data_IF_218842543916
#
_entry.id   IF_218842543916
#
_cell.length_a   1.000
_cell.length_b   1.000
_cell.length_c   1.000
_cell.angle_alpha   90.00
_cell.angle_beta   90.00
_cell.angle_gamma   90.00
#
_symmetry.space_group_name_H-M   'P 1'
#
loop_
_entity.id
_entity.type
_entity.pdbx_description
1 polymer ?
#
# COMPACT_ATOMS: atom_id res chain seq x y z
N UNK A 1 -32.44 -5.91 -6.93
CA UNK A 1 -31.79 -6.64 -7.07
C UNK A 1 -31.97 -7.05 -5.41
N UNK A 2 -31.74 -8.32 -4.88
CA UNK A 2 -31.36 -8.86 -3.05
C UNK A 2 -30.37 -8.46 -2.90
N UNK A 3 -30.42 -8.01 -1.53
CA UNK A 3 -29.37 -7.48 -0.89
C UNK A 3 -28.05 -8.47 -1.25
N UNK A 4 -28.00 -9.82 -1.17
CA UNK A 4 -26.96 -10.57 -1.65
C UNK A 4 -26.36 -10.18 -2.84
N UNK A 5 -27.61 -10.04 -3.83
CA UNK A 5 -26.37 -9.55 -4.52
C UNK A 5 -25.60 -8.29 -5.11
N UNK A 6 -26.57 -7.27 -4.07
CA UNK A 6 -25.28 -6.06 -3.84
C UNK A 6 -24.11 -6.30 -2.59
N UNK A 7 -24.16 -7.18 -2.54
CA UNK A 7 -22.67 -7.37 -2.04
C UNK A 7 -21.96 -7.89 -2.52
N UNK A 8 -22.29 -8.94 -3.05
CA UNK A 8 -21.29 -10.42 -4.29
C UNK A 8 -20.98 -9.13 -5.80
N UNK A 9 -22.20 -8.21 -6.16
CA UNK A 9 -21.57 -7.00 -7.22
C UNK A 9 -21.10 -5.82 -6.56
N UNK A 10 -20.85 -5.98 -5.33
CA UNK A 10 -20.61 -4.36 -4.64
C UNK A 10 -20.97 -3.24 -5.22
N UNK A 11 -22.31 -3.34 -5.68
CA UNK A 11 -23.35 -2.12 -5.64
C UNK A 11 -23.00 -1.20 -5.21
N UNK A 12 -23.11 0.56 -5.85
CA UNK A 12 -22.94 1.21 -5.02
C UNK A 12 -24.11 1.97 -4.17
N UNK A 13 -24.62 1.13 -3.42
CA UNK A 13 -25.47 1.22 -2.65
C UNK A 13 -25.16 0.77 -0.86
N UNK A 14 -25.74 1.33 -0.20
CA UNK A 14 -24.92 1.93 1.48
C UNK A 14 -24.96 0.13 1.42
N UNK A 15 -25.84 -0.76 1.66
CA UNK A 15 -26.01 -2.19 2.25
C UNK A 15 -24.53 -2.92 1.08
N UNK A 16 -24.23 -3.15 -0.30
CA UNK A 16 -23.39 -3.50 -1.26
C UNK A 16 -22.27 -2.65 -0.85
N UNK A 17 -21.95 -1.68 -0.38
CA UNK A 17 -20.70 -1.34 0.41
C UNK A 17 -20.36 -1.85 1.62
N UNK A 18 -20.92 -1.47 2.54
CA UNK A 18 -20.86 -2.40 4.04
C UNK A 18 -20.60 -3.87 3.44
N UNK A 19 -21.25 -4.35 3.37
CA UNK A 19 -21.48 -5.71 3.11
C UNK A 19 -20.13 -6.52 2.28
N UNK A 20 -20.08 -5.72 1.02
CA UNK A 20 -18.24 -6.03 0.60
C UNK A 20 -17.77 -5.65 1.41
N UNK A 21 -17.13 -4.45 2.05
CA UNK A 21 -16.05 -4.22 2.73
C UNK A 21 -16.11 -5.02 3.85
N UNK A 22 -17.06 -5.57 4.52
CA UNK A 22 -17.08 -7.06 5.83
C UNK A 22 -16.43 -7.91 4.75
N UNK A 23 -17.09 -8.25 4.18
CA UNK A 23 -16.16 -9.77 3.27
C UNK A 23 -14.80 -9.61 3.03
N UNK A 24 -14.44 -8.30 2.65
CA UNK A 24 -13.09 -8.04 2.28
C UNK A 24 -12.65 -8.59 3.63
N UNK A 25 -13.12 -7.41 4.64
CA UNK A 25 -12.31 -7.52 5.84
C UNK A 25 -12.06 -8.71 6.54
N UNK A 26 -12.83 -10.02 6.30
CA UNK A 26 -13.45 -10.95 7.32
C UNK A 26 -11.72 -12.05 6.05
N UNK A 27 -12.45 -11.78 4.60
CA UNK A 27 -11.05 -12.33 3.82
C UNK A 27 -9.50 -12.24 3.99
N UNK A 28 -9.45 -11.09 3.98
CA UNK A 28 -7.87 -10.05 4.11
C UNK A 28 -7.41 -10.33 5.84
N UNK A 29 -8.15 -10.82 6.64
CA UNK A 29 -8.06 -10.89 8.07
C UNK A 29 -7.49 -12.53 8.13
N UNK A 30 -8.07 -13.19 7.74
CA UNK A 30 -7.16 -14.50 7.24
C UNK A 30 -6.41 -14.39 6.30
N UNK A 31 -6.05 -14.33 5.41
CA UNK A 31 -5.07 -13.84 4.23
C UNK A 31 -4.06 -13.57 5.01
N UNK A 32 -3.92 -12.35 5.87
CA UNK A 32 -2.24 -11.20 6.75
C UNK A 32 -2.94 -12.14 7.86
N UNK A 33 -3.40 -13.09 8.33
CA UNK A 33 -3.03 -13.59 9.76
C UNK A 33 -1.49 -14.20 9.61
N UNK A 34 -0.45 -13.94 10.36
CA UNK A 34 1.02 -14.48 10.59
C UNK A 34 0.71 -15.57 11.39
N UNK A 35 0.09 -15.82 12.35
CA UNK A 35 -0.27 -16.78 13.19
C UNK A 35 -0.67 -17.77 12.84
N UNK A 36 -1.85 -18.13 12.03
CA UNK A 36 -2.93 -19.02 11.97
C UNK A 36 -3.39 -19.04 9.90
N UNK A 37 -2.81 -17.79 9.17
CA UNK A 37 -3.43 -18.04 7.82
C UNK A 37 -2.38 -17.70 7.00
N UNK A 38 -2.77 -17.63 5.78
CA UNK A 38 -2.36 -17.77 4.91
C UNK A 38 -0.31 -17.04 4.98
N UNK A 39 -0.35 -15.93 5.54
CA UNK A 39 0.81 -15.07 5.66
C UNK A 39 1.34 -16.38 6.34
N UNK A 40 1.17 -16.82 7.63
CA UNK A 40 1.97 -18.21 8.35
C UNK A 40 2.35 -19.10 7.61
N UNK A 41 1.98 -19.49 6.37
CA UNK A 41 2.07 -20.21 5.75
C UNK A 41 3.27 -19.98 4.57
N UNK A 42 3.20 -18.90 4.23
CA UNK A 42 3.89 -18.28 3.55
C UNK A 42 5.52 -18.10 3.98
N UNK A 43 5.52 -17.37 5.16
CA UNK A 43 6.28 -17.24 6.35
C UNK A 43 7.28 -18.37 6.44
N UNK A 44 6.50 -20.02 6.25
CA UNK A 44 7.04 -21.02 7.49
C UNK A 44 7.96 -21.69 5.54
N UNK A 45 7.10 -21.81 4.28
CA UNK A 45 8.07 -21.91 3.47
C UNK A 45 9.05 -20.98 3.15
N UNK A 46 9.21 -19.67 3.09
CA UNK A 46 10.26 -18.86 3.24
C UNK A 46 11.27 -19.16 4.32
N UNK A 47 11.09 -19.07 5.14
CA UNK A 47 12.27 -19.95 6.23
C UNK A 47 13.29 -21.06 5.76
N UNK A 48 12.56 -21.64 4.74
CA UNK A 48 12.96 -23.24 4.13
C UNK A 48 13.50 -23.27 3.43
N UNK A 49 13.77 -21.68 2.65
CA UNK A 49 14.25 -21.71 1.59
C UNK A 49 16.08 -21.32 1.55
N UNK A 50 16.87 -21.93 0.87
CA UNK A 50 18.53 -21.85 1.50
C UNK A 50 18.93 -20.80 0.91
N UNK A 51 17.91 -19.20 0.16
CA UNK A 51 18.65 -17.89 0.28
C UNK A 51 17.84 -17.24 1.69
N UNK A 52 17.26 -17.74 2.93
CA UNK A 52 16.54 -17.20 3.81
C UNK A 52 17.22 -16.43 4.34
N UNK A 53 18.75 -17.10 4.92
CA UNK A 53 19.84 -16.49 5.79
C UNK A 53 19.91 -14.92 5.14
N UNK A 54 20.55 -15.20 3.95
CA UNK A 54 20.81 -13.99 3.03
C UNK A 54 19.90 -12.92 3.21
N UNK A 55 18.92 -13.19 3.24
CA UNK A 55 17.26 -12.31 3.04
C UNK A 55 17.55 -11.71 4.81
N UNK A 56 17.60 -12.75 5.70
CA UNK A 56 17.90 -12.11 7.40
C UNK A 56 18.58 -10.95 7.18
N UNK A 57 20.01 -11.22 6.55
CA UNK A 57 21.30 -10.77 6.33
C UNK A 57 20.97 -9.42 6.32
N UNK A 58 20.68 -9.37 5.08
CA UNK A 58 20.06 -8.10 4.16
C UNK A 58 19.16 -7.50 4.54
N UNK A 59 18.09 -7.90 5.96
CA UNK A 59 17.03 -7.22 6.60
C UNK A 59 17.29 -6.58 7.98
N UNK A 60 18.49 -6.91 8.16
CA UNK A 60 18.75 -6.57 9.58
C UNK A 60 18.89 -5.30 9.92
N UNK A 61 19.72 -4.38 8.77
CA UNK A 61 19.80 -3.17 8.97
C UNK A 61 18.95 -1.88 7.90
N UNK A 62 18.02 -3.00 8.04
CA UNK A 62 16.86 -2.21 6.98
C UNK A 62 16.30 -1.65 7.85
N UNK A 63 15.93 0.08 6.91
CA UNK A 63 15.07 1.03 7.96
C UNK A 63 13.74 0.48 8.63
N UNK A 64 13.21 -0.52 7.33
CA UNK A 64 11.98 -0.65 7.77
C UNK A 64 11.99 -2.02 9.12
N UNK A 65 13.12 -2.79 9.31
CA UNK A 65 13.81 -3.39 9.83
C UNK A 65 13.56 -2.36 11.69
N UNK A 66 14.14 -1.34 11.43
CA UNK A 66 14.63 -0.62 12.69
C UNK A 66 12.97 -0.18 13.30
N UNK A 67 12.35 0.26 12.10
CA UNK A 67 10.87 0.30 12.53
C UNK A 67 10.21 -0.62 13.11
N UNK A 68 10.32 -1.41 12.32
CA UNK A 68 9.34 -2.74 12.92
C UNK A 68 9.60 -3.75 13.90
N UNK A 69 10.89 -4.07 13.78
CA UNK A 69 12.23 -4.36 15.20
C UNK A 69 11.60 -5.71 15.47
N UNK A 70 11.39 -6.73 14.22
CA UNK A 70 10.87 -8.17 14.22
C UNK A 70 12.03 -8.73 15.02
N UNK A 71 11.76 -9.82 16.26
CA UNK A 71 12.90 -10.45 16.62
C UNK A 71 13.30 -11.71 15.43
N UNK A 72 13.27 -11.76 14.16
CA UNK A 72 14.18 -12.35 13.06
C UNK A 72 13.77 -10.86 11.91
N UNK A 73 14.76 -10.41 11.63
CA UNK A 73 14.78 -9.80 10.53
C UNK A 73 13.95 -10.25 8.85
N UNK A 74 14.12 -11.35 9.09
CA UNK A 74 13.26 -12.10 7.55
C UNK A 74 11.29 -11.80 7.81
N UNK A 75 11.17 -11.57 8.72
CA UNK A 75 10.12 -11.28 8.78
C UNK A 75 9.53 -10.13 8.14
N UNK A 76 10.65 -8.70 7.87
CA UNK A 76 10.48 -7.58 6.76
C UNK A 76 10.87 -7.84 5.36
N UNK A 77 11.02 -9.22 4.98
CA UNK A 77 10.88 -9.49 4.03
C UNK A 77 9.49 -10.73 3.34
N UNK A 78 8.68 -10.94 4.84
CA UNK A 78 7.67 -11.68 4.38
C UNK A 78 6.71 -10.52 4.55
N UNK A 79 6.57 -9.59 5.54
CA UNK A 79 5.77 -8.72 5.04
C UNK A 79 5.43 -7.54 3.90
N UNK A 80 6.75 -7.64 2.87
CA UNK A 80 6.13 -7.78 1.39
C UNK A 80 5.83 -8.35 0.40
N UNK A 81 5.25 -9.48 1.01
CA UNK A 81 4.41 -10.54 0.14
C UNK A 81 3.25 -9.62 0.47
N UNK A 82 2.52 -9.81 1.70
CA UNK A 82 1.40 -9.53 1.95
C UNK A 82 1.28 -7.81 1.05
N UNK A 83 2.11 -6.74 0.95
CA UNK A 83 2.32 -5.70 0.02
C UNK A 83 1.73 -6.29 -1.45
N UNK A 84 2.46 -6.88 -1.72
CA UNK A 84 2.45 -7.26 -3.10
C UNK A 84 0.81 -8.06 -3.39
N UNK A 85 0.26 -9.20 -2.59
CA UNK A 85 -0.39 -9.45 -2.41
C UNK A 85 -1.71 -8.48 -2.66
N UNK A 86 -1.87 -7.67 -2.08
CA UNK A 86 -2.94 -6.62 -1.27
C UNK A 86 -2.75 -5.63 -2.89
N UNK A 87 -1.43 -5.12 -3.24
CA UNK A 87 -1.65 -4.46 -4.69
C UNK A 87 -1.88 -5.10 -5.79
N UNK A 88 -1.24 -5.86 -5.92
CA UNK A 88 -1.38 -7.25 -6.92
C UNK A 88 -3.09 -7.16 -7.32
N UNK A 89 -3.23 -7.58 -6.32
CA UNK A 89 -4.98 -7.98 -6.50
C UNK A 89 -5.88 -7.11 -6.83
N UNK A 90 -5.52 -5.87 -6.16
CA UNK A 90 -6.31 -4.76 -6.19
C UNK A 90 -6.09 -4.35 -7.69
N UNK A 91 -5.04 -4.52 -8.01
CA UNK A 91 -4.41 -4.08 -9.53
C UNK A 91 -5.02 -4.94 -10.63
N UNK A 92 -5.10 -6.33 -10.31
CA UNK A 92 -5.36 -6.90 -11.11
C UNK A 92 -7.46 -7.14 -11.19
N UNK A 93 -7.93 -7.08 -10.10
CA UNK A 93 -9.40 -6.95 -10.34
C UNK A 93 -9.90 -5.79 -11.07
N UNK A 94 -9.13 -4.44 -10.26
CA UNK A 94 -9.15 -2.97 -11.26
C UNK A 94 -8.91 -3.15 -12.77
N UNK A 95 -7.70 -3.73 -12.90
CA UNK A 95 -7.74 -3.94 -14.25
C UNK A 95 -8.72 -5.00 -15.17
N UNK A 96 -9.22 -5.86 -14.48
CA UNK A 96 -9.94 -6.42 -15.53
C UNK A 96 -11.45 -5.94 -15.45
N UNK A 97 -11.73 -4.95 -14.68
CA UNK A 97 -13.27 -4.01 -14.11
C UNK A 97 -12.65 -3.51 -15.06
N UNK A 98 -12.18 -2.39 -15.49
CA UNK A 98 -11.72 -1.47 -17.05
C UNK A 98 -11.58 -2.71 -18.30
N UNK A 99 -11.06 -3.55 -18.22
CA UNK A 99 -10.59 -3.82 -19.45
C UNK A 99 -12.40 -4.91 -19.81
N UNK A 100 -13.19 -5.61 -19.10
CA UNK A 100 -14.49 -6.20 -19.18
C UNK A 100 -15.64 -4.85 -19.09
N UNK A 101 -15.33 -3.58 -18.71
CA UNK A 101 -16.42 -2.34 -18.65
C UNK A 101 -17.37 -3.56 -17.40
N UNK A 102 -16.71 -3.72 -16.53
CA UNK A 102 -17.57 -3.78 -15.02
C UNK A 102 -16.65 -3.63 -14.18
N UNK A 103 -17.65 -2.14 -14.01
CA UNK A 103 -17.64 -1.53 -12.80
C UNK A 103 -17.57 -2.30 -11.21
N UNK A 104 -18.44 -3.27 -11.05
CA UNK A 104 -18.32 -4.29 -9.84
C UNK A 104 -16.72 -4.77 -9.65
N UNK A 105 -16.21 -5.26 -10.33
CA UNK A 105 -14.52 -5.85 -9.90
C UNK A 105 -13.93 -4.27 -10.17
N UNK A 106 -14.23 -3.99 -10.77
CA UNK A 106 -13.08 -2.44 -10.29
C UNK A 106 -13.36 -2.13 -9.16
N UNK A 107 -14.73 -1.78 -8.40
CA UNK A 107 -15.07 -1.37 -6.65
C UNK A 107 -14.47 -2.50 -5.70
N UNK A 108 -14.98 -4.01 -6.45
CA UNK A 108 -13.59 -4.75 -5.12
C UNK A 108 -12.34 -4.59 -5.48
N UNK A 109 -11.80 -4.77 -6.51
CA UNK A 109 -10.55 -3.76 -6.26
C UNK A 109 -9.78 -3.10 -5.32
N UNK A 110 -10.94 -1.71 -5.17
CA UNK A 110 -11.11 -0.70 -4.16
C UNK A 110 -10.79 -0.98 -3.06
N UNK A 111 -11.60 -1.86 -2.86
CA UNK A 111 -12.29 -2.21 -1.41
C UNK A 111 -11.41 -3.55 -1.08
N UNK A 112 -10.18 -4.07 -1.49
CA UNK A 112 -9.23 -4.48 -1.14
C UNK A 112 -8.56 -3.55 -0.52
N UNK A 113 -8.03 -2.00 -0.92
CA UNK A 113 -7.54 -1.29 -0.03
C UNK A 113 -8.22 -0.88 1.01
N UNK A 114 -9.51 -0.51 1.03
CA UNK A 114 -10.39 -0.23 1.91
C UNK A 114 -10.64 -0.91 2.72
N UNK A 115 -11.35 -2.04 2.54
CA UNK A 115 -11.69 -3.32 3.72
C UNK A 115 -10.39 -3.82 3.73
N UNK A 116 -9.88 -4.04 3.21
CA UNK A 116 -9.00 -5.36 3.20
C UNK A 116 -7.87 -5.08 4.31
N UNK A 117 -7.44 -3.83 4.21
CA UNK A 117 -5.89 -3.02 4.81
C UNK A 117 -6.22 -2.22 5.67
N UNK A 118 -7.00 -0.93 5.31
CA UNK A 118 -7.01 0.54 5.94
C UNK A 118 -8.05 -0.18 6.79
N UNK A 119 -9.00 -0.69 6.61
CA UNK A 119 -9.98 -0.89 8.05
C UNK A 119 -9.15 -2.29 9.38
N UNK A 120 -8.53 -2.97 8.30
CA UNK A 120 -7.94 -4.20 9.32
C UNK A 120 -7.17 -4.00 10.01
N UNK A 121 -6.46 -2.61 9.28
CA UNK A 121 -5.07 -2.43 10.28
C UNK A 121 -5.35 -1.18 11.08
N UNK A 122 -6.42 -0.71 11.01
CA UNK A 122 -7.21 0.11 11.91
C UNK A 122 -7.85 -0.58 13.16
N UNK A 123 -8.64 -1.21 12.81
CA UNK A 123 -9.08 -2.26 14.27
C UNK A 123 -7.58 -3.21 14.75
N UNK A 124 -6.83 -3.94 13.98
CA UNK A 124 -5.69 -4.29 14.86
C UNK A 124 -4.90 -3.79 15.84
N UNK A 125 -4.65 -2.53 15.35
CA UNK A 125 -4.26 -0.69 15.87
C UNK A 125 -5.00 -0.62 17.09
N UNK A 126 -6.28 -0.57 17.22
CA UNK A 126 -7.06 -0.50 17.88
C UNK A 126 -7.22 -1.80 19.19
N UNK A 127 -7.48 -2.81 18.50
CA UNK A 127 -7.45 -3.95 19.52
C UNK A 127 -6.51 -4.16 20.57
N UNK A 128 -5.54 -4.00 19.52
CA UNK A 128 -3.78 -4.13 20.78
C UNK A 128 -3.70 -3.04 21.72
N UNK A 129 -4.06 -1.73 21.65
CA UNK A 129 -4.34 -0.70 22.59
C UNK A 129 -5.23 -1.02 23.23
N UNK A 130 -6.34 -1.32 23.16
CA UNK A 130 -7.65 -2.11 24.23
C UNK A 130 -7.07 -3.43 24.69
N UNK A 131 -6.88 -4.08 24.20
CA UNK A 131 -5.87 -5.23 24.78
C UNK A 131 -5.06 -6.30 24.27
N UNK A 132 -3.88 -5.31 25.07
CA UNK A 132 -2.89 -6.18 24.61
C UNK A 132 -2.32 -7.62 25.55
N UNK A 133 -1.84 -8.43 24.87
CA UNK A 133 -1.09 -8.70 23.52
C UNK A 133 -1.35 -8.40 22.00
N UNK A 134 -1.21 -7.86 21.28
CA UNK A 134 -2.22 -7.49 20.04
C UNK A 134 -1.76 -9.07 19.14
N UNK A 135 -2.42 -9.08 17.59
CA UNK A 135 -1.86 -10.65 17.04
C UNK A 135 -0.84 -10.22 16.68
N UNK A 136 0.45 -11.07 16.10
CA UNK A 136 1.63 -10.82 15.62
C UNK A 136 0.94 -10.47 13.74
N UNK A 137 1.82 -9.53 12.97
CA UNK A 137 2.64 -8.40 13.73
C UNK A 137 2.10 -7.33 14.58
N UNK A 138 1.31 -6.85 14.82
CA UNK A 138 1.09 -5.71 15.59
C UNK A 138 1.32 -5.50 16.74
N UNK A 139 1.43 -6.85 17.04
CA UNK A 139 1.85 -6.59 18.77
C UNK A 139 3.59 -6.26 18.87
N UNK A 140 4.74 -6.35 18.22
CA UNK A 140 6.13 -6.18 18.03
C UNK A 140 5.86 -4.81 16.95
N UNK A 141 4.93 -4.46 16.27
CA UNK A 141 5.21 -3.21 15.18
C UNK A 141 4.48 -2.05 16.39
N UNK A 142 3.57 -1.92 17.22
CA UNK A 142 3.57 -0.81 17.69
C UNK A 142 4.07 -0.19 19.17
N UNK A 143 4.78 -0.81 19.27
CA UNK A 143 6.20 0.00 19.64
C UNK A 143 6.71 1.19 19.40
N UNK A 144 6.69 1.63 18.23
CA UNK A 144 7.16 2.77 17.59
C UNK A 144 5.92 3.91 18.06
N UNK A 145 6.33 4.91 18.62
CA UNK A 145 4.98 6.23 18.77
C UNK A 145 4.60 6.58 17.21
N UNK A 146 5.66 6.34 16.25
CA UNK A 146 5.34 7.27 15.09
C UNK A 146 4.35 6.15 14.29
N UNK A 147 4.95 5.31 14.16
CA UNK A 147 4.52 4.06 13.36
C UNK A 147 2.32 4.26 13.16
N UNK A 148 1.85 4.25 14.40
CA UNK A 148 0.44 4.25 14.61
C UNK A 148 -0.13 5.42 13.72
N UNK A 149 0.31 6.83 14.43
CA UNK A 149 -0.20 7.87 13.27
C UNK A 149 0.44 7.89 11.91
N UNK A 150 0.97 7.42 11.45
CA UNK A 150 1.58 7.51 10.25
C UNK A 150 0.45 6.67 9.17
N UNK A 151 0.22 5.54 9.84
CA UNK A 151 -0.20 4.25 9.51
C UNK A 151 -2.03 5.01 9.22
N UNK A 152 -2.91 5.17 10.34
CA UNK A 152 -3.77 5.94 10.20
C UNK A 152 -4.02 7.39 9.42
N UNK A 153 -2.84 7.83 9.15
CA UNK A 153 -3.38 8.99 8.47
C UNK A 153 -2.60 8.61 6.59
N UNK A 154 -2.07 7.40 6.34
CA UNK A 154 -1.68 7.18 5.01
C UNK A 154 -3.28 6.21 4.74
N UNK A 155 -3.70 5.40 5.52
CA UNK A 155 -5.21 4.90 5.55
C UNK A 155 -6.29 5.77 5.43
N UNK A 156 -5.93 6.68 5.98
CA UNK A 156 -7.38 7.91 5.82
C UNK A 156 -7.52 8.15 4.14
N UNK A 157 -6.65 8.20 3.36
CA UNK A 157 -6.58 8.24 1.89
C UNK A 157 -7.33 7.10 1.41
N UNK A 158 -6.81 6.17 2.07
CA UNK A 158 -7.93 5.10 1.15
C UNK A 158 -9.57 5.10 1.20
N UNK A 159 -9.64 5.33 2.77
CA UNK A 159 -11.11 5.62 3.03
C UNK A 159 -11.66 6.88 2.33
N UNK A 160 -10.74 8.05 2.24
CA UNK A 160 -11.16 9.14 1.61
C UNK A 160 -11.52 8.95 0.57
N UNK A 161 -10.92 8.32 -0.15
CA UNK A 161 -11.19 8.21 -1.79
C UNK A 161 -11.98 6.78 -1.95
N UNK A 162 -11.57 6.09 -1.21
CA UNK A 162 -11.88 4.58 -1.89
C UNK A 162 -13.79 4.72 -2.03
N UNK A 163 -13.98 5.30 -1.32
CA UNK A 163 -15.72 4.95 -0.33
C UNK A 163 -16.44 6.17 -1.38
N UNK A 164 -16.02 7.37 -1.57
CA UNK A 164 -16.61 8.51 -2.71
C UNK A 164 -16.58 7.99 -4.02
N UNK A 165 -15.47 7.25 -4.21
CA UNK A 165 -15.08 7.00 -5.86
C UNK A 165 -15.85 5.55 -6.48
N UNK A 166 -16.11 4.87 -5.35
CA UNK A 166 -16.95 3.26 -5.04
C UNK A 166 -18.12 3.91 -5.55
N UNK A 167 -18.85 4.86 -4.91
CA UNK A 167 -19.86 5.20 -4.57
C UNK A 167 -20.91 5.87 -5.92
N UNK A 168 -19.93 7.06 -6.38
CA UNK A 168 -20.27 8.01 -7.75
C UNK A 168 -19.27 7.75 -8.98
N UNK A 169 -18.54 7.48 -8.98
CA UNK A 169 -16.96 7.67 -10.16
C UNK A 169 -16.53 5.96 -10.98
N UNK A 170 -16.99 4.95 -9.92
CA UNK A 170 -16.55 4.03 -10.47
C UNK A 170 -16.55 3.91 -11.61
N UNK A 171 -17.48 3.89 -12.22
CA UNK A 171 -17.64 3.75 -13.83
C UNK A 171 -17.12 4.90 -14.95
N UNK A 172 -16.39 5.48 -14.12
CA UNK A 172 -15.76 6.88 -14.78
C UNK A 172 -14.19 6.61 -14.91
N UNK A 173 -13.75 6.71 -16.36
CA UNK A 173 -12.06 6.08 -16.46
C UNK A 173 -11.37 6.85 -15.56
N UNK A 174 -11.57 8.24 -15.80
CA UNK A 174 -10.26 8.77 -14.64
C UNK A 174 -10.41 8.30 -13.21
N UNK A 175 -11.16 8.29 -13.12
CA UNK A 175 -11.55 7.36 -12.03
C UNK A 175 -10.77 6.09 -11.28
N UNK A 176 -10.91 5.20 -12.79
CA UNK A 176 -10.62 3.64 -12.76
C UNK A 176 -9.46 3.99 -12.61
N UNK A 177 -8.64 4.97 -13.50
CA UNK A 177 -7.31 5.36 -14.12
C UNK A 177 -6.20 5.35 -12.55
N UNK A 178 -7.10 6.43 -12.12
CA UNK A 178 -6.53 7.06 -10.53
C UNK A 178 -6.66 5.90 -9.53
N UNK A 179 -7.58 5.19 -9.43
CA UNK A 179 -7.55 3.75 -8.62
C UNK A 179 -6.19 2.57 -8.71
N UNK A 180 -6.26 2.70 -10.23
CA UNK A 180 -5.26 1.49 -10.75
C UNK A 180 -4.15 2.47 -10.19
N UNK A 181 -3.19 3.50 -10.50
CA UNK A 181 -1.99 4.08 -10.43
C UNK A 181 -1.66 4.25 -8.36
N UNK A 182 -2.95 4.13 -8.03
CA UNK A 182 -2.45 4.26 -6.35
C UNK A 182 -2.74 2.91 -5.61
N UNK A 183 -3.18 2.16 -6.13
CA UNK A 183 -3.19 0.77 -5.98
C UNK A 183 -2.24 -0.26 -6.33
N UNK A 184 -2.59 -0.07 -7.49
CA UNK A 184 -2.42 -1.76 -8.76
C UNK A 184 -0.69 -1.47 -9.08
N UNK A 185 -0.06 0.19 -9.10
CA UNK A 185 1.41 0.30 -9.99
C UNK A 185 2.39 -0.46 -8.45
N UNK A 186 1.98 0.20 -7.26
CA UNK A 186 3.17 -0.31 -6.32
C UNK A 186 3.26 -2.09 -6.16
N UNK A 187 2.20 -2.78 -6.87
CA UNK A 187 2.66 -4.10 -7.10
C UNK A 187 4.07 -4.82 -7.84
N UNK A 188 4.04 -3.21 -9.11
CA UNK A 188 5.03 -3.13 -9.65
C UNK A 188 6.34 -2.49 -9.51
N UNK A 189 6.33 -1.86 -8.74
CA UNK A 189 7.62 -0.92 -8.00
C UNK A 189 8.23 -2.45 -6.65
N UNK A 190 7.26 -3.03 -6.44
CA UNK A 190 8.29 -3.38 -5.15
C UNK A 190 8.04 -5.22 -5.42
N UNK A 191 7.02 -5.55 -6.50
CA UNK A 191 7.96 -7.02 -7.01
C UNK A 191 9.13 -7.43 -7.32
N UNK A 192 9.73 -6.79 -8.07
CA UNK A 192 11.01 -7.86 -8.60
C UNK A 192 11.71 -7.27 -7.20
N UNK A 193 11.54 -6.26 -6.18
CA UNK A 193 12.41 -6.26 -4.67
C UNK A 193 12.41 -7.60 -3.87
N UNK A 194 11.22 -8.62 -4.04
CA UNK A 194 11.39 -9.75 -3.82
C UNK A 194 12.28 -10.84 -4.14
N UNK A 195 12.46 -10.75 -5.38
CA UNK A 195 13.79 -11.35 -6.36
C UNK A 195 14.59 -11.44 -5.32
N UNK A 196 15.01 -9.73 -5.74
CA UNK A 196 16.67 -9.29 -5.75
C UNK A 196 17.21 -9.15 -4.06
N UNK A 197 16.28 -9.34 -2.67
CA UNK A 197 16.76 -8.91 -1.52
C UNK A 197 16.94 -10.74 -1.35
N UNK A 198 16.83 -11.28 -2.76
CA UNK A 198 17.18 -12.78 -2.08
C UNK A 198 18.62 -12.88 -2.46
N UNK A 199 19.46 -12.27 -3.27
CA UNK A 199 20.97 -11.65 -3.57
C UNK A 199 21.96 -11.22 -2.55
N UNK A 200 22.79 -11.32 -2.21
CA UNK A 200 24.33 -10.79 -1.17
C UNK A 200 24.02 -9.45 -1.80
N UNK A 201 23.62 -8.32 -0.68
CA UNK A 201 23.56 -6.96 -1.10
C UNK A 201 25.49 -6.99 -1.33
N UNK A 202 26.26 -6.94 -0.63
CA UNK A 202 27.68 -7.10 -1.03
C UNK A 202 28.27 -7.83 -2.25
N UNK A 203 27.90 -8.97 -2.27
CA UNK A 203 28.28 -9.72 -3.76
C UNK A 203 27.61 -9.41 -4.89
N UNK A 204 26.22 -8.37 -4.86
CA UNK A 204 25.82 -7.85 -5.68
C UNK A 204 25.23 -6.79 -5.92
N UNK A 205 26.51 -5.67 -5.27
CA UNK A 205 26.11 -4.22 -5.33
C UNK A 205 25.33 -3.81 -6.51
N UNK A 206 25.26 -4.12 -7.76
CA UNK A 206 24.83 -3.54 -8.91
C UNK A 206 23.45 -4.14 -9.40
N UNK A 207 23.00 -4.99 -9.05
CA UNK A 207 21.70 -5.40 -8.53
C UNK A 207 20.75 -4.95 -7.82
N UNK A 208 21.56 -4.52 -6.79
CA UNK A 208 20.74 -3.65 -5.51
C UNK A 208 20.54 -2.26 -5.73
N UNK A 209 21.52 -1.61 -6.62
CA UNK A 209 21.48 -0.31 -6.97
C UNK A 209 20.49 0.13 -8.04
N UNK A 210 20.61 -1.20 -9.47
CA UNK A 210 19.57 -1.36 -10.08
C UNK A 210 17.98 -1.23 -9.67
N UNK A 211 17.91 -1.92 -8.93
CA UNK A 211 16.47 -2.01 -7.85
C UNK A 211 16.19 -1.03 -7.19
N UNK A 212 17.20 -0.38 -6.46
CA UNK A 212 17.17 0.97 -6.06
C UNK A 212 16.29 2.31 -6.73
N UNK A 213 17.15 2.23 -8.20
CA UNK A 213 16.76 3.18 -8.86
C UNK A 213 15.53 3.11 -9.74
N UNK A 214 15.28 1.41 -9.90
CA UNK A 214 14.12 1.13 -10.39
C UNK A 214 12.97 1.45 -9.54
N UNK A 215 13.10 1.51 -8.28
CA UNK A 215 11.89 1.95 -7.63
C UNK A 215 11.50 3.15 -7.37
N UNK A 216 12.70 3.83 -7.78
CA UNK A 216 12.75 5.31 -7.72
C UNK A 216 12.29 6.06 -8.82
N UNK A 217 12.27 5.77 -10.00
CA UNK A 217 12.27 5.54 -10.84
C UNK A 217 10.40 5.71 -11.29
N UNK A 218 9.90 4.39 -11.21
CA UNK A 218 8.82 3.73 -11.21
C UNK A 218 7.68 4.38 -10.75
N UNK A 219 8.13 3.97 -8.95
CA UNK A 219 7.29 5.09 -8.00
C UNK A 219 7.14 6.42 -7.82
N UNK A 220 7.96 6.96 -8.07
CA UNK A 220 8.28 8.55 -7.68
C UNK A 220 8.16 8.96 -9.24
N UNK A 221 9.30 9.22 -10.57
CA UNK A 221 8.66 9.53 -11.40
C UNK A 221 7.71 9.07 -12.06
N UNK A 222 7.09 7.65 -12.23
CA UNK A 222 5.94 7.16 -13.01
C UNK A 222 5.04 7.57 -11.96
N UNK A 223 4.84 6.92 -11.16
CA UNK A 223 3.49 6.64 -10.33
C UNK A 223 2.94 8.07 -9.79
N UNK A 224 3.98 8.42 -9.17
CA UNK A 224 3.75 9.75 -8.45
C UNK A 224 3.54 11.16 -9.19
N UNK A 225 4.50 11.23 -10.16
CA UNK A 225 4.47 12.78 -11.04
C UNK A 225 3.91 12.45 -12.25
N UNK A 226 4.36 11.40 -12.99
CA UNK A 226 3.66 11.50 -14.38
C UNK A 226 2.05 11.01 -14.62
N UNK A 227 2.06 10.11 -13.67
CA UNK A 227 0.79 9.40 -13.69
C UNK A 227 -0.54 10.33 -12.56
N UNK A 228 -0.14 9.85 -11.48
CA UNK A 228 -0.86 10.53 -10.40
C UNK A 228 -1.56 12.06 -10.82
N UNK A 229 -0.43 13.30 -10.45
CA UNK A 229 -0.61 14.53 -10.78
C UNK A 229 -1.86 14.68 -11.54
N UNK A 230 -1.63 14.23 -12.91
CA UNK A 230 -2.77 14.47 -14.03
C UNK A 230 -4.23 13.70 -13.72
N UNK A 231 -4.19 12.55 -13.46
CA UNK A 231 -5.40 11.90 -13.14
C UNK A 231 -6.02 12.32 -11.79
N UNK A 232 -5.18 12.97 -10.94
CA UNK A 232 -5.80 14.01 -9.24
C UNK A 232 -6.05 15.11 -10.05
N UNK A 233 -5.83 15.66 -10.70
CA UNK A 233 -6.08 16.72 -11.29
C UNK A 233 -7.23 16.68 -12.14
N UNK A 234 -7.58 15.79 -13.20
CA UNK A 234 -8.86 15.22 -13.80
C UNK A 234 -9.66 15.00 -12.94
N UNK A 235 -9.67 14.03 -11.91
CA UNK A 235 -10.45 14.10 -11.10
C UNK A 235 -11.23 15.23 -9.99
N UNK A 236 -10.42 15.70 -10.26
CA UNK A 236 -10.59 16.75 -8.86
C UNK A 236 -11.94 17.92 -9.95
N UNK A 237 -10.88 17.99 -11.60
CA UNK A 237 -11.97 18.95 -12.22
C UNK A 237 -13.14 18.15 -12.34
N UNK A 238 -12.97 16.54 -12.67
CA UNK A 238 -14.66 15.99 -13.08
C UNK A 238 -15.47 16.22 -11.70
N UNK A 239 -14.98 15.90 -10.71
CA UNK A 239 -16.41 16.55 -9.24
C UNK A 239 -16.48 18.23 -9.32
N UNK A 240 -15.17 18.65 -9.80
CA UNK A 240 -15.88 20.16 -9.54
C UNK A 240 -16.63 21.00 -10.20
N UNK A 241 -16.78 20.33 -11.22
CA UNK A 241 -17.99 20.48 -12.63
C UNK A 241 -18.97 19.79 -12.48
N UNK A 242 -19.14 18.53 -11.60
CA UNK A 242 -20.41 17.82 -11.62
C UNK A 242 -21.52 18.52 -10.65
N UNK A 243 -22.84 17.60 -10.64
CA UNK A 243 -23.89 18.24 -10.14
C UNK A 243 -23.48 17.90 -8.62
N UNK A 244 -22.63 17.08 -8.19
CA UNK A 244 -22.52 16.67 -6.49
C UNK A 244 -21.21 17.69 -6.12
N UNK A 245 -20.53 18.58 -7.05
CA UNK A 245 -19.11 19.43 -7.03
C UNK A 245 -19.54 20.26 -5.66
N UNK A 246 -20.98 20.46 -5.67
CA UNK A 246 -21.07 21.64 -4.27
C UNK A 246 -21.33 20.84 -3.41
N UNK A 247 -21.54 19.28 -3.46
CA UNK A 247 -21.72 18.81 -1.94
C UNK A 247 -20.38 18.56 -1.16
N UNK A 248 -20.38 19.00 0.50
CA UNK A 248 -19.39 19.19 0.82
C UNK A 248 -19.31 17.59 0.71
N UNK A 249 -19.91 16.71 1.46
CA UNK A 249 -19.60 15.23 1.79
C UNK A 249 -18.90 14.40 0.75
N UNK A 250 -18.73 15.24 -0.49
CA UNK A 250 -18.41 14.43 -1.59
C UNK A 250 -16.73 15.35 -1.74
N UNK A 251 -16.38 16.81 -1.85
CA UNK A 251 -15.56 17.41 -2.39
C UNK A 251 -14.50 17.18 -0.87
N UNK A 252 -14.78 17.81 0.42
CA UNK A 252 -13.98 17.43 1.23
C UNK A 252 -13.51 16.44 2.03
N UNK A 253 -14.00 15.36 1.56
CA UNK A 253 -13.24 14.03 1.62
C UNK A 253 -12.19 13.46 0.12
N UNK A 254 -12.37 14.10 -0.42
CA UNK A 254 -11.40 14.19 -2.27
C UNK A 254 -10.63 14.95 -1.75
N UNK A 255 -10.90 16.42 -1.75
CA UNK A 255 -10.13 17.22 -1.50
C UNK A 255 -8.91 16.53 -0.74
N UNK A 256 -8.98 16.24 0.43
CA UNK A 256 -8.58 16.05 1.74
C UNK A 256 -7.36 14.82 1.17
N UNK A 257 -8.17 14.00 0.76
CA UNK A 257 -7.66 12.60 -0.44
C UNK A 257 -6.02 12.91 -1.06
N UNK A 258 -6.76 13.91 -1.85
CA UNK A 258 -5.77 14.07 -2.84
C UNK A 258 -4.37 15.37 -2.28
N UNK A 259 -4.96 15.85 -1.10
CA UNK A 259 -3.51 16.74 -0.06
C UNK A 259 -3.36 15.82 0.51
N UNK A 260 -3.42 14.83 0.84
CA UNK A 260 -2.79 13.52 2.05
C UNK A 260 -1.86 12.61 1.32
N UNK A 261 -2.61 12.35 -0.04
CA UNK A 261 -1.92 11.42 -1.12
C UNK A 261 -0.63 12.58 -1.50
N UNK A 262 -0.50 14.10 -1.99
CA UNK A 262 0.59 14.15 -2.04
C UNK A 262 1.11 15.06 -1.54
N UNK A 263 0.98 15.33 -0.18
CA UNK A 263 1.93 14.92 1.44
C UNK A 263 2.92 13.51 1.71
N UNK A 264 2.20 12.78 1.46
CA UNK A 264 2.73 11.43 1.75
C UNK A 264 3.26 11.14 0.40
N UNK A 265 3.81 11.54 -0.96
CA UNK A 265 4.10 11.67 -2.12
C UNK A 265 5.48 12.49 -1.34
N UNK A 266 5.42 13.71 -1.36
CA UNK A 266 6.19 14.50 -0.71
C UNK A 266 7.69 13.57 0.57
N UNK A 267 6.46 13.12 1.32
CA UNK A 267 7.55 12.39 2.42
C UNK A 267 7.97 11.26 1.95
N UNK A 268 7.55 10.44 1.43
CA UNK A 268 8.20 9.40 0.76
C UNK A 268 9.62 9.73 0.33
N UNK A 269 9.49 10.88 -0.54
CA UNK A 269 10.37 11.21 -1.63
C UNK A 269 11.80 11.59 -0.89
N UNK A 270 10.80 13.11 0.19
CA UNK A 270 11.94 13.16 1.00
C UNK A 270 12.88 12.54 1.80
N UNK A 271 12.38 11.40 2.38
CA UNK A 271 13.01 10.15 3.47
C UNK A 271 13.91 9.52 2.09
N UNK A 272 13.72 9.45 1.08
CA UNK A 272 14.37 8.19 0.17
C UNK A 272 15.65 9.51 -0.36
N UNK A 273 15.61 10.71 -1.00
CA UNK A 273 16.59 11.71 -0.95
C UNK A 273 17.42 11.80 0.82
N UNK A 274 16.95 11.45 1.66
CA UNK A 274 17.90 11.81 2.64
C UNK A 274 18.22 10.13 3.06
N UNK A 275 18.34 9.02 2.59
CA UNK A 275 19.01 8.02 2.57
C UNK A 275 19.77 7.79 1.61
N UNK A 276 19.87 8.09 0.64
CA UNK A 276 20.66 8.63 -0.97
C UNK A 276 21.67 9.62 -0.46
N UNK A 277 21.50 10.76 0.18
CA UNK A 277 22.78 11.54 0.66
C UNK A 277 23.18 11.25 2.11
N UNK A 278 22.71 10.06 2.87
CA UNK A 278 23.77 9.70 3.90
C UNK A 278 24.50 8.46 3.51
N UNK A 279 23.85 7.62 2.38
CA UNK A 279 24.72 6.60 1.72
C UNK A 279 25.61 6.63 0.91
N UNK A 280 26.14 7.87 -0.08
CA UNK A 280 26.34 8.22 -0.76
C UNK A 280 27.29 10.15 -1.01
N UNK A 281 26.28 10.70 -0.27
CA UNK A 281 26.78 12.12 0.16
C UNK A 281 27.77 12.29 1.35
N UNK A 282 27.85 11.63 2.15
CA UNK A 282 29.17 11.40 3.54
C UNK A 282 30.28 11.44 2.72
N UNK A 283 30.29 10.26 2.17
CA UNK A 283 32.00 9.73 1.52
C UNK A 283 32.42 10.77 0.25
N UNK A 284 31.45 11.48 -0.34
CA UNK A 284 31.80 12.53 -1.49
C UNK A 284 32.33 13.47 -0.79
N UNK A 285 31.56 14.14 0.48
CA UNK A 285 32.18 15.12 1.41
C UNK A 285 33.40 15.22 2.26
N UNK A 286 33.72 14.03 2.84
CA UNK A 286 34.46 13.72 3.22
C UNK A 286 35.84 13.59 2.38
N UNK A 287 35.55 13.06 1.05
CA UNK A 287 36.58 12.78 -0.07
C UNK A 287 37.49 14.30 -0.48
N UNK A 288 36.38 15.25 -0.62
CA UNK A 288 36.60 16.88 -0.85
C UNK A 288 37.35 17.57 0.49
N UNK A 289 37.04 17.22 1.64
CA UNK A 289 37.68 17.73 2.65
C UNK A 289 39.32 17.04 2.94
N UNK A 290 39.56 16.44 2.09
CA UNK A 290 40.74 15.55 2.14
C UNK A 290 41.86 16.11 0.76
N UNK A 291 40.88 16.18 0.01
CA UNK A 291 42.08 16.95 -1.06
C UNK A 291 42.11 18.82 -0.94
#
# INVERSE_FOLDING_TARGET
>A
MGLLSDIVFCEPTVGGQIGATIVQLLLWSFLTDYDYGVMAHVHKYVKRQPWYPTVQENMKDDEEQLLWNFQDPGFNYVSWFQTIMHHGIAGVLMSLGMLLGQPWLWRHGMLVEVGGLDLLDAFRIAHVKFFPPGTFPTNVLLKSREWGPLMCFHHTVGLCVGIPVNMYFSEIYEFQLFGLMILGFPAICFGPGLIVKTFDKTKYPRLWFAWYMWVSLTFFLGSRTIFYFPAAWSCFLHVWRSPVGSNWKVMVPLTWALLAMSLFSIMLLAGRLNTLYKRYGKDTLHAVKRS
#
